data_IF_529761268929
#
_entry.id   IF_529761268929
#
_cell.length_a   1.000
_cell.length_b   1.000
_cell.length_c   1.000
_cell.angle_alpha   90.00
_cell.angle_beta   90.00
_cell.angle_gamma   90.00
#
_symmetry.space_group_name_H-M   'P 1'
#
loop_
_entity.id
_entity.type
_entity.pdbx_description
1 polymer ?
#
# COMPACT_ATOMS: atom_id res chain seq x y z
N UNK A 1 -20.77 -6.01 -20.04
CA UNK A 1 -19.70 -5.86 -19.10
C UNK A 1 -20.93 -5.27 -17.97
N UNK A 2 -21.20 -3.97 -17.59
CA UNK A 2 -22.06 -3.19 -16.91
C UNK A 2 -23.07 -4.10 -16.13
N UNK A 3 -23.82 -4.49 -17.36
CA UNK A 3 -25.42 -5.12 -16.31
C UNK A 3 -24.50 -5.87 -15.23
N UNK A 4 -23.80 -6.94 -15.17
CA UNK A 4 -23.38 -8.02 -15.13
C UNK A 4 -22.68 -7.27 -13.28
N UNK A 5 -21.97 -6.59 -13.64
CA UNK A 5 -20.88 -6.02 -12.65
C UNK A 5 -22.36 -5.38 -11.79
N UNK A 6 -23.48 -4.44 -12.24
CA UNK A 6 -24.26 -3.69 -11.60
C UNK A 6 -25.17 -4.51 -10.71
N UNK A 7 -25.75 -5.78 -11.16
CA UNK A 7 -26.78 -6.99 -10.60
C UNK A 7 -25.63 -7.11 -9.31
N UNK A 8 -24.62 -8.00 -9.14
CA UNK A 8 -23.23 -8.37 -8.36
C UNK A 8 -23.07 -7.36 -7.68
N UNK A 9 -22.97 -5.74 -8.01
CA UNK A 9 -23.39 -4.67 -6.48
C UNK A 9 -24.32 -4.87 -5.98
N UNK A 10 -25.76 -4.65 -7.02
CA UNK A 10 -26.98 -4.70 -6.01
C UNK A 10 -27.04 -6.09 -5.05
N UNK A 11 -26.41 -6.83 -5.79
CA UNK A 11 -26.85 -8.40 -4.44
C UNK A 11 -25.65 -7.73 -3.25
N UNK A 12 -24.80 -7.80 -3.64
CA UNK A 12 -23.85 -7.26 -2.48
C UNK A 12 -24.26 -6.32 -1.60
N UNK A 13 -24.74 -5.14 -2.09
CA UNK A 13 -25.55 -4.21 -0.91
C UNK A 13 -26.82 -4.49 -0.12
N UNK A 14 -27.48 -5.31 -1.00
CA UNK A 14 -28.94 -5.92 -0.66
C UNK A 14 -28.36 -7.07 0.74
N UNK A 15 -27.66 -8.18 0.60
CA UNK A 15 -26.63 -8.50 1.64
C UNK A 15 -26.12 -8.29 2.30
N UNK A 16 -25.47 -6.89 2.32
CA UNK A 16 -25.06 -6.07 3.67
C UNK A 16 -25.92 -5.47 4.65
N UNK A 17 -27.32 -4.93 3.67
CA UNK A 17 -28.11 -4.70 4.69
C UNK A 17 -28.79 -5.54 5.34
N UNK A 18 -29.07 -6.80 4.93
CA UNK A 18 -29.21 -7.79 5.47
C UNK A 18 -28.38 -8.32 6.88
N UNK A 19 -27.36 -7.93 6.90
CA UNK A 19 -25.95 -8.28 7.94
C UNK A 19 -26.13 -6.83 9.42
N UNK A 20 -27.15 -6.53 9.10
CA UNK A 20 -27.60 -5.11 10.28
C UNK A 20 -28.14 -5.83 11.52
N UNK A 21 -28.84 -7.19 11.56
CA UNK A 21 -29.03 -8.45 12.03
C UNK A 21 -28.11 -8.98 13.03
N UNK A 22 -27.07 -9.34 12.79
CA UNK A 22 -26.23 -9.95 12.97
C UNK A 22 -24.96 -9.13 13.59
N UNK A 23 -24.92 -8.67 14.57
CA UNK A 23 -23.89 -8.12 15.60
C UNK A 23 -22.24 -8.57 15.69
N UNK A 24 -21.61 -9.56 15.35
CA UNK A 24 -20.74 -10.39 14.92
C UNK A 24 -20.02 -10.31 13.73
N UNK A 25 -20.59 -9.71 12.57
CA UNK A 25 -19.68 -9.30 11.03
C UNK A 25 -18.76 -7.98 10.94
N UNK A 26 -17.75 -8.36 10.76
CA UNK A 26 -16.52 -7.11 9.94
C UNK A 26 -16.85 -7.47 8.43
N UNK A 27 -17.18 -6.70 7.92
CA UNK A 27 -16.91 -6.50 6.14
C UNK A 27 -15.60 -5.30 6.23
N UNK A 28 -14.69 -5.84 5.56
CA UNK A 28 -13.74 -4.94 4.90
C UNK A 28 -13.79 -5.18 3.44
N UNK A 29 -13.37 -3.48 3.06
CA UNK A 29 -13.34 -3.95 1.09
C UNK A 29 -12.00 -2.82 0.93
N UNK A 30 -10.98 -3.16 0.34
CA UNK A 30 -9.77 -2.30 0.02
C UNK A 30 -10.04 -2.44 -1.83
N UNK A 31 -9.61 -1.20 -2.19
CA UNK A 31 -9.50 -0.92 -3.70
C UNK A 31 -8.10 0.47 -3.76
N UNK A 32 -7.44 0.25 -4.91
CA UNK A 32 -6.90 1.45 -5.50
C UNK A 32 -7.28 2.26 -6.46
N UNK A 33 -8.96 1.97 -6.73
CA UNK A 33 -9.76 2.65 -6.97
C UNK A 33 -10.74 3.74 -6.49
N UNK A 34 -10.49 4.32 -5.54
CA UNK A 34 -11.57 4.99 -4.58
C UNK A 34 -12.51 5.93 -5.62
N UNK A 35 -12.28 6.50 -6.77
CA UNK A 35 -12.83 7.20 -7.82
C UNK A 35 -13.82 6.50 -8.89
N UNK A 36 -13.75 5.10 -8.49
CA UNK A 36 -14.90 4.46 -9.32
C UNK A 36 -15.85 3.82 -8.27
N UNK A 37 -15.41 3.71 -6.92
CA UNK A 37 -16.51 3.50 -5.82
C UNK A 37 -18.13 3.70 -5.96
N UNK A 38 -18.95 3.10 -6.44
CA UNK A 38 -20.42 3.52 -6.21
C UNK A 38 -20.61 4.43 -4.66
N UNK A 39 -20.85 5.38 -5.26
CA UNK A 39 -21.49 6.31 -3.66
C UNK A 39 -22.77 4.93 -3.03
N UNK A 40 -23.36 4.21 -3.66
CA UNK A 40 -24.16 3.68 -2.63
C UNK A 40 -23.68 2.42 -1.60
N UNK A 41 -22.42 2.10 -1.90
CA UNK A 41 -21.28 1.56 -0.96
C UNK A 41 -21.18 1.68 0.42
N UNK A 42 -21.47 3.44 0.16
CA UNK A 42 -20.80 4.49 1.39
C UNK A 42 -21.60 4.97 1.97
N UNK A 43 -23.04 4.45 2.06
CA UNK A 43 -24.11 4.70 2.84
C UNK A 43 -24.04 4.20 3.99
N UNK A 44 -24.38 4.67 5.06
CA UNK A 44 -24.56 4.20 6.85
C UNK A 44 -25.23 2.84 6.90
N UNK A 45 -24.50 1.90 7.48
CA UNK A 45 -25.00 0.63 7.38
C UNK A 45 -24.25 -0.27 6.88
N UNK A 46 -23.10 0.20 5.49
CA UNK A 46 -22.43 -0.42 4.91
C UNK A 46 -21.12 -0.47 4.96
N UNK A 47 -20.06 0.08 4.70
CA UNK A 47 -19.11 0.42 5.01
C UNK A 47 -18.80 1.98 5.61
N UNK A 48 -19.07 1.96 6.78
CA UNK A 48 -19.22 3.41 7.24
C UNK A 48 -17.52 3.84 7.76
N UNK A 49 -16.96 3.36 7.85
CA UNK A 49 -15.59 4.02 7.90
C UNK A 49 -14.40 3.53 6.74
N UNK A 50 -13.83 4.62 6.18
CA UNK A 50 -12.91 5.04 5.07
C UNK A 50 -11.66 4.99 5.89
N UNK A 51 -10.46 4.43 5.39
CA UNK A 51 -9.12 4.62 6.11
C UNK A 51 -8.37 4.39 4.63
N UNK A 52 -7.51 5.75 4.83
CA UNK A 52 -6.38 6.22 3.72
C UNK A 52 -5.23 5.10 4.15
N UNK A 53 -4.62 4.44 3.28
CA UNK A 53 -3.42 3.56 3.72
C UNK A 53 -2.39 4.57 2.35
N UNK A 54 -1.82 5.94 3.34
CA UNK A 54 -0.42 6.10 2.86
C UNK A 54 0.49 5.51 2.15
N UNK A 55 1.65 5.65 1.40
CA UNK A 55 3.17 4.90 1.12
C UNK A 55 3.29 5.10 2.38
N UNK A 56 4.43 4.35 2.55
CA UNK A 56 5.05 4.33 4.13
C UNK A 56 6.08 5.33 3.71
N UNK A 57 6.50 5.96 4.86
CA UNK A 57 7.19 7.13 5.50
C UNK A 57 9.02 6.41 5.37
N UNK A 58 9.87 7.00 5.68
CA UNK A 58 10.91 6.51 5.79
C UNK A 58 11.28 5.34 7.05
N UNK A 59 10.55 5.41 8.00
CA UNK A 59 10.56 4.94 8.70
C UNK A 59 10.19 3.24 8.64
N UNK A 60 9.09 3.78 7.81
CA UNK A 60 7.69 2.60 6.92
C UNK A 60 9.05 1.71 6.10
N UNK A 61 9.61 2.61 5.53
CA UNK A 61 10.47 1.85 4.17
C UNK A 61 11.60 0.89 4.78
N UNK A 62 12.33 1.91 6.15
CA UNK A 62 13.25 0.74 6.43
C UNK A 62 13.14 -0.50 7.35
N UNK A 63 11.86 0.14 7.75
CA UNK A 63 10.62 -1.73 8.13
C UNK A 63 10.42 -2.66 7.10
N UNK A 64 9.99 -1.97 5.98
CA UNK A 64 9.83 -3.13 4.50
C UNK A 64 11.13 -3.73 4.54
N UNK A 65 12.01 -2.90 3.78
CA UNK A 65 13.29 -3.13 3.56
C UNK A 65 13.59 -4.24 4.36
N UNK A 66 13.72 -4.36 6.18
CA UNK A 66 14.23 -5.22 6.87
C UNK A 66 13.49 -6.26 6.55
N UNK A 67 12.48 -6.32 6.49
CA UNK A 67 11.81 -7.68 6.57
C UNK A 67 11.75 -8.43 5.07
N UNK A 68 12.24 -7.53 3.89
CA UNK A 68 11.95 -8.54 2.42
C UNK A 68 13.82 -8.81 2.47
N UNK A 69 14.93 -8.25 3.41
CA UNK A 69 15.95 -8.45 3.40
C UNK A 69 16.52 -9.74 3.77
N UNK A 70 15.31 -9.66 4.94
CA UNK A 70 15.86 -10.27 6.38
C UNK A 70 16.79 -12.09 5.69
N UNK A 71 16.31 -13.14 5.02
CA UNK A 71 17.02 -13.70 4.45
C UNK A 71 18.01 -13.43 3.74
N UNK A 72 18.09 -12.86 3.21
CA UNK A 72 19.40 -12.42 2.27
C UNK A 72 20.72 -11.67 2.02
N UNK A 73 21.42 -12.49 1.73
CA UNK A 73 22.80 -12.95 2.16
C UNK A 73 23.52 -11.05 1.42
N UNK A 74 23.58 -10.31 2.73
CA UNK A 74 24.06 -8.78 2.34
C UNK A 74 25.95 -8.98 2.80
N UNK A 75 26.03 -8.86 2.08
CA UNK A 75 28.14 -8.33 2.10
C UNK A 75 28.35 -7.51 0.91
N UNK A 76 29.84 -7.51 1.28
CA UNK A 76 31.02 -6.49 0.75
C UNK A 76 32.04 -7.63 0.48
N UNK A 77 32.61 -7.67 -1.02
CA UNK A 77 33.16 -8.71 -1.53
C UNK A 77 32.73 -10.26 -0.93
N UNK A 78 33.90 -11.01 -0.21
CA UNK A 78 33.19 -12.39 0.27
C UNK A 78 32.59 -11.96 1.49
N UNK A 79 32.37 -11.00 2.55
CA UNK A 79 32.35 -11.18 3.71
C UNK A 79 30.84 -10.82 3.93
N UNK A 80 29.77 -11.32 4.75
CA UNK A 80 28.73 -10.99 5.54
C UNK A 80 28.88 -9.64 6.08
N UNK A 81 27.93 -8.78 5.87
CA UNK A 81 27.61 -7.42 6.74
C UNK A 81 27.03 -8.34 8.30
N UNK A 82 27.51 -7.31 9.14
CA UNK A 82 27.50 -7.10 10.54
C UNK A 82 26.28 -6.51 10.54
N UNK A 83 25.56 -6.72 11.53
CA UNK A 83 24.43 -6.31 12.00
C UNK A 83 23.94 -4.32 11.94
N UNK A 84 24.90 -3.86 12.40
CA UNK A 84 24.97 -2.59 12.61
C UNK A 84 25.12 -2.18 11.11
N UNK A 85 26.00 -2.51 9.69
CA UNK A 85 26.45 -2.49 8.91
C UNK A 85 25.46 -2.89 7.88
N UNK A 86 24.02 -3.65 7.80
CA UNK A 86 23.06 -3.79 7.16
C UNK A 86 22.00 -2.80 7.71
N UNK A 87 21.81 -2.40 9.17
CA UNK A 87 20.97 -1.73 9.37
C UNK A 87 21.29 -0.18 8.55
N UNK A 88 22.78 0.16 8.63
CA UNK A 88 23.07 1.27 7.89
C UNK A 88 22.68 0.82 6.40
N UNK A 89 23.24 0.04 5.56
CA UNK A 89 23.17 -0.09 4.01
C UNK A 89 21.38 -0.11 3.93
N UNK A 90 20.18 -0.31 5.17
CA UNK A 90 18.81 -0.62 5.05
C UNK A 90 18.11 1.31 5.06
N UNK A 91 18.99 2.14 5.98
CA UNK A 91 18.72 3.28 6.07
C UNK A 91 19.19 3.76 4.76
N UNK A 92 20.06 3.64 4.31
CA UNK A 92 20.54 4.51 2.88
C UNK A 92 20.01 4.01 1.86
N UNK A 93 18.94 3.08 1.64
CA UNK A 93 18.28 2.38 0.75
C UNK A 93 16.99 3.38 1.06
N UNK A 94 16.08 3.12 2.41
CA UNK A 94 15.05 3.99 2.68
C UNK A 94 15.24 5.59 2.50
N UNK A 95 16.24 5.90 2.75
CA UNK A 95 16.29 7.36 2.25
C UNK A 95 16.54 7.92 0.88
N UNK A 96 16.60 6.29 -0.20
CA UNK A 96 16.50 6.88 -1.83
C UNK A 96 15.51 5.89 -2.41
N UNK A 97 14.69 6.34 -1.53
CA UNK A 97 13.54 5.14 -1.85
C UNK A 97 11.82 6.63 -1.40
N UNK A 98 11.86 7.50 -1.45
CA UNK A 98 11.07 8.49 -1.65
C UNK A 98 9.62 7.73 -2.44
N UNK A 99 8.36 8.05 -1.96
CA UNK A 99 6.94 7.71 -2.84
C UNK A 99 7.37 6.09 -3.55
N UNK A 100 8.20 5.33 -3.37
CA UNK A 100 7.78 3.92 -3.03
C UNK A 100 7.25 3.10 -1.91
N UNK A 101 6.18 2.13 -2.74
CA UNK A 101 4.90 1.37 -2.10
C UNK A 101 5.81 0.12 -1.74
N UNK A 102 5.27 -0.74 -0.73
CA UNK A 102 5.82 -2.11 -0.07
C UNK A 102 5.77 -2.74 -1.48
N UNK A 103 5.19 -2.66 -2.34
CA UNK A 103 5.85 -3.99 -3.96
C UNK A 103 6.99 -3.36 -4.52
N UNK A 104 7.19 -1.72 -4.34
CA UNK A 104 8.13 -1.56 -5.15
C UNK A 104 9.46 -1.84 -4.55
N UNK A 105 9.64 -1.28 -3.21
CA UNK A 105 10.51 -2.36 -2.46
C UNK A 105 10.41 -3.30 -2.21
N UNK A 106 9.90 -4.34 -2.53
CA UNK A 106 10.05 -6.22 -2.74
C UNK A 106 10.72 -5.72 -3.91
N UNK A 107 10.08 -5.62 -5.02
CA UNK A 107 10.71 -5.10 -6.45
C UNK A 107 11.98 -4.82 -6.81
N UNK A 108 12.49 -4.02 -5.70
CA UNK A 108 13.85 -3.63 -5.68
C UNK A 108 14.60 -3.97 -4.88
N UNK A 109 14.57 -4.84 -4.15
CA UNK A 109 14.79 -6.33 -3.42
C UNK A 109 15.37 -7.18 -4.01
N UNK A 110 14.05 -7.72 -4.79
CA UNK A 110 14.18 -8.71 -6.14
C UNK A 110 15.11 -8.28 -7.17
N UNK A 111 14.91 -7.39 -7.58
CA UNK A 111 16.27 -6.90 -9.06
C UNK A 111 17.24 -6.72 -8.25
N UNK A 112 18.07 -6.22 -7.20
CA UNK A 112 19.32 -6.58 -6.60
C UNK A 112 19.84 -7.39 -6.67
N UNK A 113 19.05 -9.03 -5.84
CA UNK A 113 19.07 -10.05 -5.69
C UNK A 113 19.36 -10.48 -7.23
N UNK A 114 18.57 -10.18 -8.16
CA UNK A 114 18.85 -10.48 -9.79
C UNK A 114 20.09 -10.24 -10.41
N UNK A 115 20.36 -8.82 -10.04
CA UNK A 115 21.84 -8.36 -10.62
C UNK A 115 23.25 -9.00 -9.97
N UNK A 116 23.25 -9.28 -8.69
CA UNK A 116 24.12 -10.08 -8.30
C UNK A 116 24.12 -11.61 -8.92
N UNK A 117 23.06 -11.97 -9.18
CA UNK A 117 23.54 -13.42 -9.90
C UNK A 117 23.71 -13.27 -11.24
N UNK A 118 23.69 -12.04 -11.97
CA UNK A 118 23.77 -11.59 -13.39
C UNK A 118 24.99 -11.52 -13.48
N UNK A 119 25.63 -10.48 -12.39
CA UNK A 119 27.13 -10.75 -12.69
C UNK A 119 28.05 -11.63 -12.56
N UNK A 120 27.23 -12.50 -11.66
CA UNK A 120 28.19 -13.68 -11.30
C UNK A 120 26.86 -15.15 -10.21
N UNK A 121 26.86 -15.99 -11.27
CA UNK A 121 25.65 -16.83 -11.16
C UNK A 121 26.37 -17.95 -9.85
N UNK A 122 27.23 -17.51 -9.62
CA UNK A 122 28.44 -18.52 -7.68
C UNK A 122 28.13 -17.19 -6.82
N UNK A 123 27.21 -15.75 -7.10
CA UNK A 123 27.05 -15.07 -5.86
C UNK A 123 26.83 -15.35 -4.53
N UNK A 124 27.38 -15.15 -3.68
CA UNK A 124 26.77 -15.70 -2.49
C UNK A 124 26.18 -14.48 -1.76
N UNK A 125 27.09 -13.17 -2.19
CA UNK A 125 26.08 -11.87 -1.31
C UNK A 125 25.68 -10.81 -2.07
N UNK A 126 24.83 -9.98 -1.90
CA UNK A 126 23.92 -8.80 -2.78
C UNK A 126 24.94 -8.12 -2.16
N UNK A 127 25.72 -7.00 -3.39
CA UNK A 127 26.10 -5.97 -2.30
C UNK A 127 25.35 -4.41 -2.60
N UNK A 128 25.98 -3.56 -1.96
CA UNK A 128 25.08 -2.31 -1.91
C UNK A 128 24.91 -1.58 -3.36
N UNK A 129 25.89 -2.30 -4.49
CA UNK A 129 25.58 -1.49 -5.76
C UNK A 129 25.02 -2.20 -6.71
N UNK A 130 24.96 -3.51 -5.88
CA UNK A 130 23.26 -4.35 -6.86
C UNK A 130 22.11 -3.48 -6.39
N UNK A 131 21.58 -2.66 -5.21
CA UNK A 131 20.84 -1.73 -4.42
C UNK A 131 21.05 -0.37 -5.80
N UNK A 132 21.81 -0.24 -5.63
CA UNK A 132 21.77 1.28 -6.49
C UNK A 132 22.01 1.23 -7.86
N UNK A 133 22.60 0.15 -8.68
CA UNK A 133 21.48 -0.22 -9.91
C UNK A 133 20.41 -0.52 -10.17
N UNK A 134 19.54 -1.55 -9.19
CA UNK A 134 18.30 -1.61 -9.08
C UNK A 134 17.53 -0.59 -8.49
N UNK A 135 18.03 1.01 -8.13
CA UNK A 135 17.31 1.99 -8.25
C UNK A 135 16.88 2.25 -9.47
N UNK A 136 17.99 2.53 -10.49
CA UNK A 136 17.84 2.74 -11.77
C UNK A 136 16.85 2.52 -12.54
N UNK A 137 17.03 1.25 -12.39
CA UNK A 137 15.26 0.01 -12.96
C UNK A 137 14.05 0.02 -12.16
N UNK A 138 14.00 -0.27 -10.88
CA UNK A 138 13.12 0.08 -10.52
C UNK A 138 11.99 1.38 -10.04
N UNK A 139 10.81 2.13 -9.83
CA UNK A 139 10.48 3.79 -10.08
C UNK A 139 9.70 3.58 -9.29
N UNK A 140 9.06 4.92 -8.66
CA UNK A 140 8.23 5.02 -7.52
C UNK A 140 6.83 4.67 -8.21
N UNK A 141 5.82 3.76 -7.56
CA UNK A 141 4.62 3.85 -8.52
C UNK A 141 3.47 5.40 -8.15
N UNK A 142 3.86 5.64 -6.44
CA UNK A 142 3.34 6.78 -5.90
C UNK A 142 3.75 7.66 -6.43
N UNK A 143 2.98 8.65 -7.68
CA UNK A 143 3.07 9.71 -8.47
C UNK A 143 2.68 11.00 -7.24
N UNK A 144 3.05 12.53 -7.87
CA UNK A 144 2.62 13.48 -6.71
C UNK A 144 1.25 13.53 -7.39
N UNK A 145 0.66 13.38 -8.16
CA UNK A 145 -0.69 13.25 -8.99
C UNK A 145 -1.52 12.22 -8.51
N UNK A 146 -0.64 10.86 -8.26
CA UNK A 146 -1.65 9.94 -7.21
C UNK A 146 -1.83 10.54 -5.95
N UNK A 147 -1.36 10.87 -5.28
CA UNK A 147 -1.55 11.44 -3.75
C UNK A 147 -2.45 12.69 -3.64
N UNK A 148 -2.85 13.88 -4.95
CA UNK A 148 -3.65 14.34 -4.78
C UNK A 148 -4.87 13.74 -5.26
N UNK A 149 -4.63 13.18 -5.86
CA UNK A 149 -6.60 12.29 -6.13
C UNK A 149 -6.77 11.62 -4.83
N UNK A 150 -5.91 11.12 -4.33
CA UNK A 150 -6.30 10.32 -3.29
C UNK A 150 -6.64 11.24 -1.83
N UNK A 151 -5.87 12.59 -1.98
CA UNK A 151 -6.30 13.06 -0.54
C UNK A 151 -8.05 14.41 -0.81
N UNK A 152 -7.68 14.51 -2.31
CA UNK A 152 -9.61 15.09 -2.95
C UNK A 152 -10.30 13.98 -2.48
N UNK A 153 -10.49 12.53 -2.73
CA UNK A 153 -11.35 11.72 -2.60
C UNK A 153 -11.54 11.38 -1.04
N UNK A 154 -10.14 11.31 -0.20
CA UNK A 154 -10.89 11.32 1.25
C UNK A 154 -11.23 12.48 1.92
N UNK A 155 -10.72 13.88 1.03
CA UNK A 155 -11.82 15.13 1.65
C UNK A 155 -13.60 15.36 1.30
N UNK A 156 -13.53 14.51 -0.10
CA UNK A 156 -15.36 14.09 -0.64
C UNK A 156 -15.44 12.81 0.26
N UNK A 157 -15.19 12.19 0.75
CA UNK A 157 -15.45 11.46 1.33
C UNK A 157 -15.94 11.59 3.33
N UNK A 158 -14.58 12.40 3.69
CA UNK A 158 -15.09 13.08 4.83
C UNK A 158 -16.47 14.31 4.90
N UNK A 159 -16.43 15.64 3.70
CA UNK A 159 -17.43 15.39 3.44
C UNK A 159 -19.05 15.14 3.83
N UNK A 160 -19.12 14.14 2.82
CA UNK A 160 -20.27 13.49 2.88
C UNK A 160 -20.69 12.84 4.29
N UNK A 161 -19.36 12.37 4.67
CA UNK A 161 -19.97 11.86 5.86
C UNK A 161 -20.34 12.49 6.94
N UNK A 162 -19.92 13.70 7.12
CA UNK A 162 -20.13 15.05 7.97
C UNK A 162 -21.57 15.50 7.72
N UNK A 163 -22.26 15.95 6.40
CA UNK A 163 -23.49 16.25 5.76
C UNK A 163 -24.26 15.15 6.06
N UNK A 164 -24.04 13.70 5.98
CA UNK A 164 -25.09 12.89 6.62
C UNK A 164 -25.57 13.01 7.98
N UNK A 165 -24.64 12.59 8.82
CA UNK A 165 -24.38 13.33 10.80
C UNK A 165 -25.64 14.80 10.93
N UNK A 166 -24.97 15.57 10.18
CA UNK A 166 -25.71 16.95 10.07
C UNK A 166 -27.27 16.78 9.22
N UNK A 167 -27.68 16.10 8.74
CA UNK A 167 -29.19 15.61 8.59
C UNK A 167 -29.85 14.96 9.65
N UNK A 168 -29.27 13.96 10.16
CA UNK A 168 -29.54 13.07 11.22
C UNK A 168 -29.91 13.67 12.41
N UNK A 169 -29.54 14.92 12.75
CA UNK A 169 -29.56 16.18 13.90
C UNK A 169 -31.00 17.12 13.92
N UNK A 170 -31.42 17.10 12.52
CA UNK A 170 -32.14 17.77 12.13
C UNK A 170 -33.42 17.47 12.31
N UNK A 171 -33.99 15.69 12.77
CA UNK A 171 -34.87 15.31 13.01
C UNK A 171 -35.50 14.73 14.21
N UNK A 172 -34.62 15.55 15.44
CA UNK A 172 -35.02 15.26 16.20
C UNK A 172 -35.65 17.07 17.11
N UNK A 173 -35.87 17.98 16.55
CA UNK A 173 -36.33 19.42 16.96
C UNK A 173 -38.03 19.10 16.95
#
# INVERSE_FOLDING_TARGET
>A
GTKVTERVLNQMLAEMDGIETVNDILVIGATNRPDMLDPAILRPGRFDKILLVNAPNETGRENILKIHTKNMPLGEGKKLLKDKERENLIADIAKKTDGYTGADLEALVREAALLSLRENMQAENVHKKHFEEALNKVKPSVTTNTIKVYKKVEEQFLKSARTAVSQEGSYLG
#
